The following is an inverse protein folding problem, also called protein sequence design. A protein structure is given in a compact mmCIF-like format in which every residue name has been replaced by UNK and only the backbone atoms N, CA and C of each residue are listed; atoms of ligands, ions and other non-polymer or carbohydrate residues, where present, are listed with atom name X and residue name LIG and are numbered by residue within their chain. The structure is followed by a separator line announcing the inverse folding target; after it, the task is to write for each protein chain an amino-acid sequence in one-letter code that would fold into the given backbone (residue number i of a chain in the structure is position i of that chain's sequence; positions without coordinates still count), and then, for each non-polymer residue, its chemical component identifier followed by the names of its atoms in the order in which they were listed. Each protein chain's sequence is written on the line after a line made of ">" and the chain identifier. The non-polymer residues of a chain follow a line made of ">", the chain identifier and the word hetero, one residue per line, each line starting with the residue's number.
data_IF_474914796421
#
_entry.id   IF_474914796421
#
_cell.length_a   1.000
_cell.length_b   1.000
_cell.length_c   1.000
_cell.angle_alpha   90.00
_cell.angle_beta   90.00
_cell.angle_gamma   90.00
#
_symmetry.space_group_name_H-M   'P 1'
#
loop_
_entity.id
_entity.type
_entity.pdbx_description
1 polymer ?
#
# COMPACT_ATOMS: atom_id res chain seq x y z
N UNK A 1 8.50 -0.46 -22.80
CA UNK A 1 9.64 -0.92 -21.71
C UNK A 1 10.58 0.01 -22.06
N UNK A 2 10.35 0.83 -23.20
CA UNK A 2 11.93 1.42 -23.77
C UNK A 2 11.93 2.96 -22.90
N UNK A 3 11.15 3.46 -22.39
CA UNK A 3 10.41 4.99 -21.45
C UNK A 3 11.17 4.34 -20.62
N UNK A 4 10.86 3.32 -19.88
CA UNK A 4 11.42 3.30 -18.57
C UNK A 4 13.02 3.05 -18.45
N UNK A 5 13.67 2.44 -19.36
CA UNK A 5 15.03 2.33 -19.76
C UNK A 5 15.55 3.97 -19.92
N UNK A 6 14.96 4.67 -20.67
CA UNK A 6 15.68 5.52 -21.16
C UNK A 6 15.51 6.66 -19.39
N UNK A 7 14.27 6.65 -18.82
CA UNK A 7 14.32 7.58 -17.37
C UNK A 7 15.31 7.02 -16.62
N UNK A 8 15.46 5.56 -16.37
CA UNK A 8 16.36 4.69 -15.43
C UNK A 8 17.92 5.29 -15.96
N UNK A 9 18.48 5.13 -16.85
CA UNK A 9 19.60 6.36 -17.71
C UNK A 9 19.98 7.44 -17.61
N UNK A 10 18.35 8.26 -16.61
CA UNK A 10 19.19 9.12 -16.42
C UNK A 10 18.93 9.51 -14.54
N UNK A 11 18.66 8.33 -14.37
CA UNK A 11 18.79 8.59 -12.60
C UNK A 11 20.24 8.41 -12.28
N UNK A 12 20.44 8.93 -10.78
CA UNK A 12 21.21 8.81 -10.04
C UNK A 12 21.51 7.23 -9.41
N UNK A 13 22.77 6.68 -9.21
CA UNK A 13 22.94 4.75 -9.19
C UNK A 13 21.82 4.52 -8.10
N UNK A 14 22.01 5.43 -6.97
CA UNK A 14 20.90 4.94 -5.87
C UNK A 14 19.52 5.69 -6.24
N UNK A 15 19.02 6.24 -6.78
CA UNK A 15 17.82 6.10 -7.46
C UNK A 15 17.40 5.40 -8.09
N UNK A 16 18.10 3.96 -8.41
CA UNK A 16 17.61 2.98 -9.38
C UNK A 16 16.77 2.12 -8.20
N UNK A 17 17.60 2.24 -7.04
CA UNK A 17 16.99 1.13 -5.88
C UNK A 17 15.27 1.11 -6.34
N UNK A 18 14.44 -0.21 -6.34
CA UNK A 18 13.09 0.12 -6.51
C UNK A 18 12.91 -1.53 -5.94
N UNK A 19 11.52 -1.36 -5.36
CA UNK A 19 10.62 -2.03 -4.60
C UNK A 19 9.82 -2.81 -5.89
N UNK A 20 9.65 -4.45 -6.19
CA UNK A 20 8.59 -4.70 -7.15
C UNK A 20 6.88 -5.17 -5.96
N UNK A 21 5.96 -4.42 -5.94
CA UNK A 21 4.84 -4.41 -5.64
C UNK A 21 3.37 -4.95 -6.25
N UNK A 22 3.48 -6.33 -5.92
CA UNK A 22 1.67 -6.92 -6.17
C UNK A 22 0.52 -6.79 -5.94
N UNK A 23 -0.18 -6.34 -6.64
CA UNK A 23 -1.63 -5.75 -5.97
C UNK A 23 -2.71 -6.39 -7.03
N UNK A 24 -4.30 -6.90 -6.12
CA UNK A 24 -5.25 -7.23 -6.98
C UNK A 24 -6.41 -6.39 -6.67
N UNK A 25 -6.68 -5.91 -8.18
CA UNK A 25 -7.89 -4.76 -8.16
C UNK A 25 -9.45 -5.65 -8.27
N UNK A 26 -10.35 -5.99 -7.66
CA UNK A 26 -11.65 -6.03 -7.97
C UNK A 26 -11.86 -5.40 -9.08
N UNK A 27 -12.51 -5.65 -10.22
CA UNK A 27 -12.97 -5.21 -11.50
C UNK A 27 -14.92 -5.37 -11.51
N UNK A 28 -15.79 -4.45 -11.81
CA UNK A 28 -16.78 -4.84 -12.54
C UNK A 28 -16.74 -5.81 -13.87
N UNK A 29 -17.55 -7.00 -13.02
CA UNK A 29 -17.20 -7.92 -14.57
C UNK A 29 -18.39 -7.50 -15.43
N UNK A 30 -17.44 -7.57 -16.99
CA UNK A 30 -18.18 -7.39 -18.17
C UNK A 30 -17.78 -7.80 -19.04
N UNK A 31 -18.50 -7.89 -20.55
CA UNK A 31 -17.80 -8.73 -21.62
C UNK A 31 -18.46 -7.21 -22.81
N UNK A 32 -17.50 -6.81 -23.18
CA UNK A 32 -17.33 -6.02 -24.21
C UNK A 32 -16.69 -6.33 -25.74
N UNK A 33 -17.85 -6.28 -26.95
CA UNK A 33 -17.03 -6.61 -27.90
C UNK A 33 -16.40 -5.07 -28.63
N UNK A 34 -14.98 -5.49 -29.15
CA UNK A 34 -14.58 -3.96 -29.82
C UNK A 34 -14.09 -4.95 -31.34
N UNK A 35 -14.93 -4.15 -32.21
CA UNK A 35 -15.25 -4.76 -33.43
C UNK A 35 -14.05 -4.41 -34.36
N UNK A 36 -13.09 -3.44 -34.06
CA UNK A 36 -12.18 -3.03 -34.82
C UNK A 36 -11.12 -4.18 -34.97
N UNK A 37 -11.02 -4.86 -33.47
CA UNK A 37 -9.86 -5.95 -33.51
C UNK A 37 -10.67 -7.20 -33.38
N UNK A 38 -12.02 -7.44 -34.23
CA UNK A 38 -12.53 -9.00 -34.04
C UNK A 38 -12.47 -9.31 -32.23
N UNK A 39 -12.30 -8.70 -31.12
CA UNK A 39 -12.03 -9.15 -29.84
C UNK A 39 -12.62 -8.76 -28.83
N UNK A 40 -13.34 -9.76 -27.76
CA UNK A 40 -14.39 -9.50 -26.89
C UNK A 40 -13.30 -9.62 -25.59
N UNK A 41 -13.25 -8.31 -24.93
CA UNK A 41 -12.63 -7.91 -23.59
C UNK A 41 -13.67 -8.25 -22.15
N UNK A 42 -12.59 -8.50 -21.25
CA UNK A 42 -13.62 -8.80 -20.16
C UNK A 42 -13.17 -10.15 -19.96
N UNK A 43 -13.30 -11.05 -20.63
CA UNK A 43 -12.45 -12.18 -19.99
C UNK A 43 -11.31 -12.42 -19.39
N UNK A 44 -11.07 -13.42 -18.62
CA UNK A 44 -9.28 -13.99 -18.05
C UNK A 44 -8.39 -13.95 -19.17
N UNK A 45 -6.85 -13.10 -18.61
CA UNK A 45 -6.51 -13.09 -19.90
C UNK A 45 -4.98 -12.81 -19.19
N UNK A 46 -4.23 -13.95 -18.93
CA UNK A 46 -2.94 -14.06 -18.17
C UNK A 46 -1.97 -13.97 -19.19
N UNK A 47 -2.15 -13.09 -20.40
CA UNK A 47 -1.06 -12.57 -21.46
C UNK A 47 -0.83 -14.26 -22.25
N UNK A 48 0.57 -14.52 -22.30
CA UNK A 48 1.61 -15.44 -23.03
C UNK A 48 1.28 -16.79 -22.10
N UNK A 49 0.81 -16.87 -20.24
CA UNK A 49 0.24 -18.43 -20.15
C UNK A 49 -1.64 -18.67 -20.76
N UNK A 50 -2.00 -17.42 -21.31
CA UNK A 50 -2.94 -18.04 -22.50
C UNK A 50 -4.39 -17.29 -21.96
N UNK A 51 -5.77 -17.69 -22.48
CA UNK A 51 -6.70 -16.63 -22.04
C UNK A 51 -7.68 -17.95 -21.81
N UNK A 52 -8.48 -17.98 -21.06
CA UNK A 52 -9.75 -18.42 -21.07
C UNK A 52 -10.95 -17.95 -21.17
N UNK A 53 -12.20 -18.65 -21.22
CA UNK A 53 -13.65 -17.90 -21.39
C UNK A 53 -14.49 -17.80 -20.41
N UNK A 54 -13.67 -17.65 -18.75
CA UNK A 54 -14.36 -17.38 -17.45
C UNK A 54 -14.44 -15.71 -17.36
N UNK A 55 -15.54 -15.23 -17.27
CA UNK A 55 -15.37 -13.61 -17.10
C UNK A 55 -14.51 -13.08 -16.10
N UNK A 56 -13.83 -12.29 -16.13
CA UNK A 56 -12.76 -11.96 -15.59
C UNK A 56 -13.37 -10.72 -14.20
N UNK A 57 -13.10 -10.90 -13.35
CA UNK A 57 -13.44 -10.15 -11.94
C UNK A 57 -12.60 -9.37 -11.28
N UNK A 58 -11.10 -9.71 -11.38
CA UNK A 58 -10.14 -8.89 -10.93
C UNK A 58 -8.84 -8.89 -11.92
N UNK A 59 -7.93 -7.40 -11.57
CA UNK A 59 -6.90 -7.47 -12.20
C UNK A 59 -5.45 -7.48 -11.51
N UNK A 60 -4.79 -8.71 -11.02
CA UNK A 60 -3.62 -8.45 -10.94
C UNK A 60 -2.70 -7.04 -11.47
N UNK A 61 -2.20 -6.86 -10.88
CA UNK A 61 -1.23 -5.60 -11.49
C UNK A 61 0.15 -5.27 -10.63
N UNK A 62 0.79 -5.65 -11.34
CA UNK A 62 2.58 -5.50 -10.90
C UNK A 62 3.52 -4.16 -11.05
N UNK A 63 3.34 -3.69 -10.28
CA UNK A 63 4.15 -2.11 -9.94
C UNK A 63 5.56 -2.20 -9.24
N UNK A 64 6.28 -1.09 -10.27
CA UNK A 64 7.65 -1.02 -9.55
C UNK A 64 7.65 0.26 -9.03
N UNK A 65 7.76 0.80 -7.47
CA UNK A 65 8.18 1.79 -6.79
C UNK A 65 9.93 1.99 -6.16
N UNK A 66 10.43 3.02 -6.57
CA UNK A 66 11.12 3.94 -6.43
C UNK A 66 11.74 3.91 -4.77
N UNK A 67 12.86 3.06 -4.02
CA UNK A 67 13.06 3.38 -2.62
C UNK A 67 13.00 5.01 -2.22
N UNK A 68 14.32 5.55 -2.92
CA UNK A 68 15.08 7.00 -2.63
C UNK A 68 13.84 8.22 -3.20
N UNK A 69 13.66 7.66 -4.01
CA UNK A 69 12.23 9.15 -4.81
C UNK A 69 11.16 8.29 -4.95
N UNK A 70 10.49 8.81 -4.80
CA UNK A 70 8.77 8.35 -5.47
C UNK A 70 8.65 8.11 -6.54
N UNK A 71 8.89 7.14 -7.50
CA UNK A 71 8.48 7.33 -8.25
C UNK A 71 7.28 5.72 -8.62
N UNK A 72 6.84 5.62 -9.27
CA UNK A 72 6.05 4.42 -9.45
C UNK A 72 5.60 3.99 -10.99
N UNK A 73 5.53 3.33 -11.50
CA UNK A 73 5.03 2.63 -12.64
C UNK A 73 4.49 1.09 -12.70
N UNK A 74 3.46 0.65 -13.39
CA UNK A 74 2.97 -0.40 -13.58
C UNK A 74 3.73 -0.94 -14.78
N UNK A 75 4.03 -2.31 -14.66
CA UNK A 75 4.78 -2.90 -15.61
C UNK A 75 4.14 -4.19 -16.10
N UNK A 76 2.69 -4.41 -15.48
CA UNK A 76 2.40 -5.79 -16.06
C UNK A 76 0.92 -5.80 -15.46
N UNK A 77 0.03 -6.54 -16.02
CA UNK A 77 -1.34 -6.19 -15.56
C UNK A 77 -1.73 -7.71 -15.94
N UNK A 78 -2.76 -8.52 -15.37
CA UNK A 78 -3.38 -9.70 -16.45
C UNK A 78 -4.55 -10.03 -14.99
N UNK A 79 -5.56 -10.02 -16.07
CA UNK A 79 -7.32 -10.18 -16.02
C UNK A 79 -7.14 -11.96 -15.37
N UNK A 80 -7.86 -12.20 -14.33
CA UNK A 80 -8.12 -13.26 -13.40
C UNK A 80 -10.03 -13.26 -13.08
N UNK A 81 -10.07 -14.57 -13.49
CA UNK A 81 -11.25 -15.25 -12.68
C UNK A 81 -11.38 -15.85 -11.49
N UNK A 82 -11.84 -15.27 -10.36
CA UNK A 82 -11.29 -15.74 -9.58
C UNK A 82 -10.49 -15.46 -8.14
N UNK A 83 -10.29 -14.77 -7.54
CA UNK A 83 -8.65 -14.87 -6.31
C UNK A 83 -8.03 -16.11 -5.96
N UNK A 84 -7.07 -16.33 -6.00
CA UNK A 84 -6.38 -17.52 -5.75
C UNK A 84 -7.51 -18.27 -4.26
N UNK A 85 -7.55 -19.65 -4.19
CA UNK A 85 -9.12 -20.18 -3.44
C UNK A 85 -9.06 -19.79 -2.52
N UNK A 86 -10.89 -18.64 -2.30
CA UNK A 86 -11.20 -17.56 -2.04
C UNK A 86 -12.86 -18.49 -1.46
N UNK A 87 -12.37 -19.75 -1.00
CA UNK A 87 -13.55 -20.43 0.00
C UNK A 87 -13.97 -20.14 1.04
N UNK A 88 -13.48 -18.93 1.77
CA UNK A 88 -13.55 -17.95 2.64
C UNK A 88 -14.34 -16.24 2.43
N UNK A 89 -13.68 -15.77 1.23
CA UNK A 89 -13.20 -14.51 1.22
C UNK A 89 -15.40 -14.03 0.35
N UNK A 90 -16.04 -14.60 -0.22
CA UNK A 90 -17.00 -14.28 -0.73
C UNK A 90 -17.99 -13.57 0.28
N UNK A 91 -17.94 -14.15 1.53
CA UNK A 91 -18.83 -13.67 2.28
C UNK A 91 -18.67 -11.96 3.15
N UNK A 92 -17.56 -11.33 2.89
CA UNK A 92 -16.79 -10.63 3.13
C UNK A 92 -17.25 -9.43 2.11
N UNK A 93 -18.36 -8.87 2.06
CA UNK A 93 -18.69 -7.84 1.16
C UNK A 93 -17.61 -6.37 0.85
N UNK A 94 -18.02 -6.08 -0.21
CA UNK A 94 -17.24 -4.99 -0.53
C UNK A 94 -16.84 -3.71 0.53
N UNK A 95 -17.98 -3.16 1.92
CA UNK A 95 -17.72 -2.81 2.92
C UNK A 95 -16.39 -3.05 3.97
N UNK A 96 -15.63 -3.96 3.77
CA UNK A 96 -14.01 -4.44 4.14
C UNK A 96 -13.02 -4.15 3.37
N UNK A 97 -13.15 -2.52 3.24
CA UNK A 97 -11.93 -1.65 2.84
C UNK A 97 -10.65 -2.32 4.09
N UNK A 98 -9.58 -2.64 4.11
CA UNK A 98 -8.74 -2.65 5.31
C UNK A 98 -8.54 -1.63 5.53
N UNK A 99 -9.16 -1.59 6.79
CA UNK A 99 -9.02 0.24 7.34
C UNK A 99 -7.79 0.19 8.65
N UNK A 100 -6.96 -0.40 8.07
CA UNK A 100 -5.93 -0.04 8.62
C UNK A 100 -5.29 1.14 9.68
N UNK A 101 -5.99 2.08 9.37
CA UNK A 101 -6.27 3.46 10.47
C UNK A 101 -6.92 3.05 11.97
N UNK A 102 -7.96 1.85 11.46
CA UNK A 102 -8.36 1.27 12.73
C UNK A 102 -8.08 0.45 13.65
N UNK A 103 -7.31 -0.53 13.03
CA UNK A 103 -6.47 -1.40 13.20
C UNK A 103 -5.26 -0.62 14.11
N UNK A 104 -4.83 0.31 13.59
CA UNK A 104 -3.31 0.92 14.19
C UNK A 104 -3.97 2.59 15.37
N UNK A 105 -5.32 2.54 15.18
CA UNK A 105 -5.65 3.23 16.39
C UNK A 105 -5.90 2.46 17.68
N UNK A 106 -6.60 1.12 17.57
CA UNK A 106 -6.76 0.13 18.35
C UNK A 106 -5.23 -0.01 19.12
N UNK A 107 -4.61 -0.20 18.31
CA UNK A 107 -3.14 -1.18 18.58
C UNK A 107 -2.44 0.23 18.75
N UNK A 108 -2.23 1.20 19.46
CA UNK A 108 -1.59 2.83 19.68
C UNK A 108 -1.63 2.76 20.90
N UNK A 109 -0.11 3.54 20.77
CA UNK A 109 0.51 3.98 22.32
C UNK A 109 -0.37 4.18 23.13
N UNK A 110 -1.19 5.53 22.90
CA UNK A 110 -2.05 5.74 23.59
C UNK A 110 -3.01 5.04 24.48
N UNK A 111 -3.65 4.10 24.06
CA UNK A 111 -4.67 3.10 24.15
C UNK A 111 -3.74 1.37 25.02
N UNK A 112 -2.26 1.50 24.97
CA UNK A 112 -1.65 0.74 25.82
C UNK A 112 -1.74 1.64 27.04
N UNK A 113 -1.34 3.00 27.15
CA UNK A 113 -0.79 3.46 28.61
C UNK A 113 -2.67 3.61 29.19
N UNK A 114 -3.31 3.43 28.36
CA UNK A 114 -4.54 3.78 29.19
C UNK A 114 -4.77 2.39 30.09
N UNK A 115 -4.07 1.17 28.90
CA UNK A 115 -4.66 0.18 29.91
C UNK A 115 -3.76 -0.41 31.27
N UNK A 116 -2.90 0.20 31.03
CA UNK A 116 -1.34 0.59 32.31
C UNK A 116 -2.05 1.58 33.34
N UNK A 117 -2.50 2.70 33.38
CA UNK A 117 -3.06 3.72 34.10
C UNK A 117 -4.38 3.03 34.76
N UNK A 118 -5.46 2.17 33.82
CA UNK A 118 -6.65 2.03 34.48
C UNK A 118 -6.35 0.50 35.42
N UNK A 119 -5.15 -0.43 35.30
CA UNK A 119 -5.15 -1.40 35.82
C UNK A 119 -3.86 -0.52 37.63
N UNK A 120 -3.51 0.22 36.96
CA UNK A 120 -2.89 0.47 37.94
C UNK A 120 -4.17 1.78 39.17
N UNK A 121 -5.02 1.88 38.49
CA UNK A 121 -6.14 2.51 39.23
C UNK A 121 -7.44 1.90 39.57
N UNK A 122 -6.82 0.35 39.72
CA UNK A 122 -7.76 -0.82 40.44
C UNK A 122 -8.96 -1.18 39.29
N UNK A 123 -9.04 -0.44 37.99
CA UNK A 123 -10.40 -0.53 37.66
C UNK A 123 -10.65 -1.80 36.38
N UNK A 124 -9.09 -2.17 36.52
CA UNK A 124 -9.03 -3.99 35.37
C UNK A 124 -7.56 -4.57 36.31
N UNK A 125 -7.93 -5.77 35.72
CA UNK A 125 -7.62 -7.17 36.71
C UNK A 125 -5.84 -6.73 36.08
N UNK A 126 -4.65 -7.19 36.96
CA UNK A 126 -3.21 -7.31 36.87
C UNK A 126 -2.73 -7.54 35.60
N UNK A 127 -3.70 -8.98 35.76
CA UNK A 127 -3.22 -9.22 33.72
C UNK A 127 -3.23 -8.60 32.75
N UNK A 128 -4.20 -7.34 32.85
CA UNK A 128 -4.33 -6.69 31.96
C UNK A 128 -3.01 -5.77 31.18
N UNK A 129 -2.21 -5.57 32.33
CA UNK A 129 -0.77 -4.80 31.86
C UNK A 129 -0.14 -6.11 30.34
N UNK A 130 -0.36 -7.05 30.39
CA UNK A 130 0.80 -7.98 29.16
C UNK A 130 -0.56 -7.69 27.62
N UNK A 131 -1.35 -7.18 28.08
CA UNK A 131 -2.07 -6.66 26.91
C UNK A 131 -1.77 -5.25 26.28
N UNK A 132 -1.20 -4.47 27.53
CA UNK A 132 -0.60 -3.02 27.53
C UNK A 132 0.77 -2.90 26.29
N UNK A 133 1.54 -4.13 27.21
CA UNK A 133 2.75 -4.34 26.66
C UNK A 133 2.71 -5.17 25.69
N UNK A 134 2.04 -5.84 24.99
CA UNK A 134 1.63 -6.60 23.86
C UNK A 134 1.72 -5.24 22.90
N UNK A 135 0.60 -4.37 22.76
CA UNK A 135 0.04 -2.80 22.19
C UNK A 135 1.35 -2.31 22.26
N UNK A 136 1.99 -2.16 23.08
CA UNK A 136 3.28 -1.01 23.01
C UNK A 136 4.38 -1.71 21.99
N UNK A 137 4.71 -3.40 22.13
CA UNK A 137 5.46 -3.72 20.78
C UNK A 137 5.00 -3.50 19.36
N UNK A 138 3.69 -3.86 19.02
CA UNK A 138 3.05 -3.58 18.19
C UNK A 138 2.90 -2.54 17.79
N UNK A 139 2.54 -1.37 18.34
CA UNK A 139 2.81 0.50 17.90
C UNK A 139 4.44 0.38 17.65
N UNK A 140 5.17 0.03 18.05
CA UNK A 140 6.40 0.38 17.74
C UNK A 140 6.63 0.40 16.63
N UNK A 141 6.71 -1.56 16.27
CA UNK A 141 6.74 -2.26 15.33
C UNK A 141 6.18 -1.65 13.86
N UNK A 142 4.79 -0.79 14.06
CA UNK A 142 4.00 -0.18 13.08
C UNK A 142 4.83 1.04 13.08
N UNK A 143 5.36 1.28 13.57
CA UNK A 143 6.21 2.71 13.47
C UNK A 143 7.18 2.38 12.62
N UNK A 144 8.17 1.75 13.42
CA UNK A 144 9.43 1.32 12.27
C UNK A 144 9.27 0.81 10.64
N UNK A 145 8.48 0.08 10.44
CA UNK A 145 7.83 0.08 9.31
C UNK A 145 7.47 1.02 8.30
N UNK A 146 6.80 1.93 8.94
CA UNK A 146 5.93 2.98 8.66
C UNK A 146 6.87 4.62 8.74
N UNK A 147 7.78 4.57 9.01
CA UNK A 147 8.82 5.15 9.04
C UNK A 147 9.20 6.53 7.68
N UNK A 148 9.13 7.70 7.68
CA UNK A 148 9.19 8.59 6.16
C UNK A 148 10.07 9.50 6.93
N UNK A 149 11.57 9.33 5.60
CA UNK A 149 12.28 10.46 5.71
C UNK A 149 11.71 11.61 5.05
N UNK A 150 11.63 12.21 5.95
CA UNK A 150 11.43 14.11 5.11
C UNK A 150 12.69 14.24 4.35
N UNK A 151 12.89 14.70 3.18
CA UNK A 151 13.57 15.08 2.81
C UNK A 151 13.08 16.11 2.47
N UNK A 152 14.31 17.93 2.86
CA UNK A 152 14.06 19.14 2.57
C UNK A 152 14.67 18.55 0.88
N UNK A 153 13.65 19.27 0.02
CA UNK A 153 14.37 19.26 -1.69
C UNK A 153 14.90 20.44 -1.80
N UNK A 154 16.69 19.82 -2.03
CA UNK A 154 17.27 20.58 -2.06
C UNK A 154 17.39 21.37 -2.74
N UNK A 155 16.97 22.30 -2.20
CA UNK A 155 16.45 23.84 -3.65
C UNK A 155 15.65 24.97 -2.74
N UNK A 156 14.98 24.51 -1.67
CA UNK A 156 14.54 25.35 -1.01
C UNK A 156 14.85 25.59 0.74
N UNK A 157 16.46 26.49 0.08
CA UNK A 157 16.53 27.26 1.31
C UNK A 157 16.20 28.78 1.11
N UNK A 158 15.03 29.15 1.53
CA UNK A 158 14.52 30.51 1.79
C UNK A 158 15.37 30.94 2.35
N UNK A 159 16.31 32.18 1.40
CA UNK A 159 17.35 33.25 1.85
C UNK A 159 16.30 34.40 3.02
N UNK A 160 16.01 34.23 3.69
CA UNK A 160 14.81 34.99 4.33
C UNK A 160 15.45 34.79 6.15
N UNK A 161 16.36 35.33 6.51
CA UNK A 161 16.60 35.58 7.54
C UNK A 161 17.98 36.89 7.61
N UNK A 162 18.08 37.76 6.61
CA UNK A 162 19.28 38.48 6.82
C UNK A 162 18.88 40.11 6.56
N UNK A 163 17.38 40.58 7.01
CA UNK A 163 16.73 41.48 6.73
C UNK A 163 15.19 41.32 8.14
N UNK A 164 15.02 41.34 9.36
CA UNK A 164 15.51 42.77 9.63
C UNK A 164 15.88 42.97 11.46
N UNK A 165 17.28 43.50 11.02
CA UNK A 165 17.81 43.96 12.47
C UNK A 165 18.13 45.50 12.38
N UNK A 166 17.54 46.22 12.50
CA UNK A 166 17.56 47.57 12.96
C UNK A 166 15.71 47.97 13.40
N UNK A 167 15.72 48.15 14.39
CA UNK A 167 16.27 49.30 15.91
C UNK A 167 16.26 48.64 16.62
#
# INVERSE_FOLDING_TARGET
>A
MDQLKVQVGKMHELDRHCVLLLDEISLSSGLHYEPHKGHISGYEDLGHLGRSEKVADHALVFLVRGIRKNWKQAIAYYFTSKTVSTLCLKKLDSRMKMKVKVAAAQLSYSVAACIETWVASGNLPSEAVHTAEFVHKVDSLFDSLNGYSFSVPEGLVFSELKKDMKI
#
